data_IF_212223096539
#
_entry.id   IF_212223096539
#
_cell.length_a   1.000
_cell.length_b   1.000
_cell.length_c   1.000
_cell.angle_alpha   90.00
_cell.angle_beta   90.00
_cell.angle_gamma   90.00
#
_symmetry.space_group_name_H-M   'P 1'
#
loop_
_entity.id
_entity.type
_entity.pdbx_description
1 polymer ?
#
# COMPACT_ATOMS: atom_id res chain seq x y z
N UNK A 1 6.35 5.58 13.89
CA UNK A 1 5.47 5.11 13.02
C UNK A 1 4.42 4.60 14.30
N UNK A 2 2.86 4.98 13.98
CA UNK A 2 1.64 4.45 15.09
C UNK A 2 1.33 2.66 14.87
N UNK A 3 1.21 2.84 13.06
CA UNK A 3 1.08 1.17 12.33
C UNK A 3 1.27 0.78 11.36
N UNK A 4 2.19 -0.33 11.34
CA UNK A 4 2.65 -0.76 9.93
C UNK A 4 2.13 -1.90 9.88
N UNK A 5 1.34 -2.47 8.82
CA UNK A 5 0.98 -3.93 7.95
C UNK A 5 1.19 -3.74 6.43
N UNK A 6 0.99 -4.92 5.88
CA UNK A 6 0.86 -5.11 4.38
C UNK A 6 -0.13 -4.13 3.80
N UNK A 7 -1.57 -3.71 4.67
CA UNK A 7 -2.58 -3.10 4.29
C UNK A 7 -2.37 -1.48 4.29
N UNK A 8 -1.69 -0.80 5.42
CA UNK A 8 -1.48 0.60 5.56
C UNK A 8 0.22 0.98 6.54
N UNK A 9 1.06 2.08 6.27
CA UNK A 9 1.74 2.01 6.93
C UNK A 9 1.09 3.60 7.69
N UNK A 10 1.00 4.08 8.87
CA UNK A 10 0.77 5.27 9.80
C UNK A 10 1.77 5.88 10.49
N UNK A 11 1.75 6.95 10.14
CA UNK A 11 3.02 7.63 11.30
C UNK A 11 2.88 9.01 11.17
N UNK A 12 3.49 9.93 12.45
CA UNK A 12 3.31 11.12 12.64
C UNK A 12 4.82 11.72 11.92
N UNK A 13 4.87 12.40 11.67
CA UNK A 13 5.79 13.36 10.62
C UNK A 13 6.36 14.63 11.35
N UNK A 14 7.38 14.88 11.95
CA UNK A 14 7.91 16.12 12.41
C UNK A 14 8.70 16.82 11.00
N UNK A 15 8.79 17.86 10.49
CA UNK A 15 10.70 18.20 9.40
C UNK A 15 10.52 19.42 10.06
N UNK A 16 11.93 19.70 9.98
CA UNK A 16 12.16 21.29 10.73
C UNK A 16 11.98 22.34 9.55
N UNK A 17 12.50 23.75 9.50
CA UNK A 17 11.77 24.49 8.84
C UNK A 17 12.83 24.36 7.56
N UNK A 18 12.44 24.67 6.09
CA UNK A 18 13.17 24.32 5.21
C UNK A 18 13.87 23.41 4.88
N UNK A 19 13.32 22.21 5.64
CA UNK A 19 13.37 20.66 5.04
C UNK A 19 12.62 20.68 3.25
N UNK A 20 13.28 19.80 2.67
CA UNK A 20 12.34 19.42 1.59
C UNK A 20 12.56 17.67 1.84
N UNK A 21 11.69 16.85 1.20
CA UNK A 21 11.63 15.80 0.96
C UNK A 21 11.98 15.13 -0.07
N UNK A 22 12.63 14.11 -0.22
CA UNK A 22 12.85 13.28 -1.83
C UNK A 22 11.52 13.03 -2.44
N UNK A 23 11.52 13.52 -3.69
CA UNK A 23 10.70 13.48 -4.59
C UNK A 23 10.56 11.63 -4.98
N UNK A 24 8.85 11.14 -4.85
CA UNK A 24 8.96 10.22 -5.17
C UNK A 24 7.29 9.75 -5.50
N UNK A 25 7.27 9.03 -5.46
CA UNK A 25 5.78 7.87 -5.54
C UNK A 25 5.68 6.57 -4.95
N UNK A 26 4.30 6.34 -5.10
CA UNK A 26 4.24 4.67 -4.30
C UNK A 26 3.62 4.27 -5.49
N UNK A 27 3.83 2.72 -5.85
CA UNK A 27 3.59 2.24 -7.33
C UNK A 27 2.07 1.40 -6.65
N UNK A 28 1.89 1.13 -5.93
CA UNK A 28 0.56 0.37 -5.36
C UNK A 28 -0.31 1.38 -4.65
N UNK A 29 0.01 2.57 -3.95
CA UNK A 29 -0.68 3.22 -3.10
C UNK A 29 -0.62 4.41 -3.00
N UNK A 30 -1.94 4.62 -2.16
CA UNK A 30 -2.01 6.36 -2.03
C UNK A 30 -1.81 6.42 -0.91
N UNK A 31 -0.95 7.99 -0.69
CA UNK A 31 -0.79 8.27 0.80
C UNK A 31 -1.36 9.89 0.79
N UNK A 32 -1.78 9.75 1.88
CA UNK A 32 -2.69 10.93 2.75
C UNK A 32 -1.92 11.69 3.84
N UNK A 33 -1.78 12.82 3.75
CA UNK A 33 -1.40 13.67 4.30
C UNK A 33 -2.31 14.86 4.93
N UNK A 34 -2.37 14.77 6.35
CA UNK A 34 -2.96 15.79 7.28
C UNK A 34 -2.06 16.84 8.09
N UNK A 35 -2.12 18.01 8.15
CA UNK A 35 -1.42 18.87 8.67
C UNK A 35 -1.85 18.95 9.61
N UNK A 36 -0.86 19.01 11.02
CA UNK A 36 -1.72 19.36 12.28
C UNK A 36 -0.76 20.51 12.90
N UNK A 37 0.70 21.21 12.57
CA UNK A 37 1.12 22.38 12.96
C UNK A 37 2.01 22.85 11.29
N UNK A 38 2.49 23.99 12.16
CA UNK A 38 2.84 24.18 10.87
C UNK A 38 2.59 24.52 9.66
N UNK A 39 3.11 24.47 8.19
CA UNK A 39 2.65 24.64 7.11
C UNK A 39 3.55 24.32 6.02
N UNK A 40 2.95 23.49 5.14
CA UNK A 40 3.73 22.62 3.95
C UNK A 40 3.28 23.43 2.77
N UNK A 41 4.53 22.89 1.78
CA UNK A 41 4.12 23.31 0.22
C UNK A 41 3.76 21.79 -0.10
N UNK A 42 2.97 21.53 -0.89
CA UNK A 42 3.34 19.67 -1.40
C UNK A 42 2.66 20.11 -3.14
N UNK A 43 3.78 19.26 -3.77
CA UNK A 43 3.99 19.34 -5.08
C UNK A 43 3.30 17.80 -5.35
N UNK A 44 2.58 17.86 -6.34
CA UNK A 44 1.65 15.91 -6.59
C UNK A 44 1.41 16.33 -7.80
N UNK A 45 1.85 15.52 -8.83
CA UNK A 45 1.41 15.57 -10.19
C UNK A 45 1.82 17.24 -10.87
N UNK A 46 2.73 17.20 -10.87
CA UNK A 46 3.11 19.10 -11.07
C UNK A 46 2.25 20.08 -10.75
N UNK A 47 0.98 19.29 -9.40
CA UNK A 47 0.41 20.22 -8.87
C UNK A 47 1.00 21.15 -7.96
N UNK A 48 0.31 22.28 -7.32
CA UNK A 48 1.25 22.91 -6.41
C UNK A 48 0.23 23.30 -5.41
N UNK A 49 0.12 23.02 -3.89
CA UNK A 49 -0.69 23.63 -3.25
C UNK A 49 0.30 23.52 -1.47
N UNK A 50 -0.26 25.04 -0.74
CA UNK A 50 0.19 25.10 0.36
C UNK A 50 -1.07 24.80 1.55
N UNK A 51 -0.53 24.06 2.54
CA UNK A 51 -1.23 23.60 3.44
C UNK A 51 -0.80 24.02 4.38
N UNK A 52 -1.95 24.17 5.84
CA UNK A 52 -1.94 24.59 6.80
C UNK A 52 -2.40 23.28 7.96
N UNK A 53 -2.87 23.47 9.08
CA UNK A 53 -3.27 22.92 10.28
C UNK A 53 -5.00 22.89 9.68
N UNK A 54 -5.55 21.24 9.71
CA UNK A 54 -7.08 21.01 9.70
C UNK A 54 -6.51 20.85 8.40
N UNK A 55 -5.86 20.93 7.25
CA UNK A 55 -5.83 20.61 6.17
C UNK A 55 -5.27 19.74 5.53
N UNK A 56 -5.51 18.82 4.36
CA UNK A 56 -5.05 17.51 4.15
C UNK A 56 -5.25 17.27 2.40
N UNK A 57 -4.21 16.97 1.55
CA UNK A 57 -3.85 16.13 0.53
C UNK A 57 -3.74 14.88 -0.10
N UNK A 58 -3.90 14.32 -0.58
CA UNK A 58 -4.01 13.17 -1.44
C UNK A 58 -2.52 12.75 -2.45
N UNK A 59 -1.83 12.34 -2.60
CA UNK A 59 -0.93 11.51 -3.67
C UNK A 59 -1.40 10.07 -3.97
N UNK A 60 -1.91 10.45 -5.39
CA UNK A 60 -2.89 8.84 -5.58
C UNK A 60 -1.78 7.83 -5.94
N UNK A 61 -2.08 6.37 -6.28
CA UNK A 61 -0.95 5.70 -6.96
C UNK A 61 -0.23 6.21 -8.17
N UNK A 62 0.98 5.86 -8.04
CA UNK A 62 2.00 6.12 -9.04
C UNK A 62 2.15 7.76 -9.14
N UNK A 63 1.15 8.75 -8.59
CA UNK A 63 1.48 10.48 -8.71
C UNK A 63 2.77 11.00 -7.75
N UNK A 64 3.68 11.39 -9.10
CA UNK A 64 4.80 11.84 -8.27
C UNK A 64 4.88 12.70 -7.49
N UNK A 65 5.76 13.36 -6.11
CA UNK A 65 5.01 14.37 -5.10
C UNK A 65 6.22 14.31 -4.07
N UNK A 66 6.50 15.61 -3.50
CA UNK A 66 7.71 16.23 -2.53
C UNK A 66 6.99 17.18 -1.94
N UNK A 67 7.32 16.81 -0.85
CA UNK A 67 6.40 18.10 0.91
C UNK A 67 7.36 18.33 0.94
N UNK A 68 7.31 20.07 1.19
CA UNK A 68 8.72 20.71 1.39
C UNK A 68 7.67 21.97 2.65
N UNK A 69 8.90 21.93 4.13
CA UNK A 69 7.90 22.75 4.83
C UNK A 69 8.22 24.23 4.69
N UNK A 70 7.52 25.24 4.79
CA UNK A 70 7.46 26.68 4.22
C UNK A 70 7.32 27.41 6.20
N UNK A 71 7.97 28.92 5.81
CA UNK A 71 7.89 29.61 7.26
C UNK A 71 9.14 29.05 7.59
N UNK A 72 8.86 29.46 9.13
CA UNK A 72 10.27 29.34 10.21
C UNK A 72 9.66 28.41 11.59
N UNK A 73 8.98 28.03 11.34
CA UNK A 73 8.18 26.78 12.13
C UNK A 73 8.31 25.28 11.64
N UNK A 74 8.97 24.65 12.32
CA UNK A 74 8.53 23.23 12.60
C UNK A 74 7.22 22.29 11.98
N UNK A 75 6.84 21.92 11.35
CA UNK A 75 5.69 21.57 10.08
C UNK A 75 5.24 19.94 11.20
N UNK A 76 4.10 19.34 11.89
CA UNK A 76 4.22 18.42 11.84
C UNK A 76 2.74 17.64 11.29
N UNK A 77 2.98 16.94 10.66
CA UNK A 77 1.60 16.00 9.64
C UNK A 77 1.40 14.23 10.41
N UNK A 78 0.21 14.18 10.49
CA UNK A 78 0.13 12.63 10.04
C UNK A 78 0.06 12.74 8.64
N UNK A 79 0.33 11.41 8.25
CA UNK A 79 0.08 10.36 7.12
C UNK A 79 0.01 9.33 7.07
N UNK A 80 -0.28 8.45 5.71
CA UNK A 80 -0.80 7.08 5.72
C UNK A 80 -0.29 6.74 4.38
N UNK A 81 0.11 5.84 4.13
CA UNK A 81 0.03 5.02 2.77
C UNK A 81 -0.75 3.47 2.82
N UNK A 82 -1.41 3.49 2.17
CA UNK A 82 -1.95 2.16 1.61
C UNK A 82 -2.31 1.58 0.52
N UNK A 83 -1.71 0.27 -0.03
CA UNK A 83 -1.11 -0.43 0.69
C UNK A 83 0.35 -0.05 0.80
N UNK A 84 1.25 -0.54 2.19
CA UNK A 84 2.56 -1.05 2.69
C UNK A 84 3.29 -2.07 1.79
N UNK A 85 3.39 -2.33 0.48
CA UNK A 85 3.89 -3.47 0.54
C UNK A 85 5.71 -2.85 -0.20
N UNK A 86 6.86 -3.57 0.12
CA UNK A 86 8.11 -2.81 -0.32
C UNK A 86 8.31 -3.18 -1.95
N UNK A 87 8.87 -2.87 -2.08
CA UNK A 87 9.62 -0.94 -2.07
C UNK A 87 8.07 -0.30 -2.31
N UNK A 88 8.28 0.63 -0.84
CA UNK A 88 6.83 1.54 -1.04
C UNK A 88 7.05 2.42 -1.35
N UNK A 89 8.04 3.15 -1.63
CA UNK A 89 8.59 4.67 -2.25
C UNK A 89 9.61 3.82 -3.27
N UNK A 90 9.08 4.49 -4.60
CA UNK A 90 9.87 4.59 -6.11
C UNK A 90 10.56 6.32 -6.19
N UNK A 91 11.99 6.16 -5.88
CA UNK A 91 12.71 7.60 -5.90
C UNK A 91 12.01 7.88 -7.81
N UNK A 92 11.84 9.92 -7.61
CA UNK A 92 11.58 10.30 -9.01
C UNK A 92 13.08 11.28 -8.93
N UNK A 93 13.02 11.69 -10.20
CA UNK A 93 14.03 12.70 -10.25
C UNK A 93 13.36 13.68 -10.51
N UNK A 94 14.09 15.21 -11.32
CA UNK A 94 13.66 16.21 -11.54
C UNK A 94 12.75 15.98 -12.77
N UNK A 95 13.16 15.27 -13.77
CA UNK A 95 12.12 14.79 -15.00
C UNK A 95 10.79 14.01 -14.35
N UNK A 96 10.63 13.74 -13.33
CA UNK A 96 9.42 12.26 -13.04
C UNK A 96 10.17 11.19 -12.96
N UNK A 97 11.26 11.03 -14.24
CA UNK A 97 11.36 9.15 -14.25
C UNK A 97 12.06 8.44 -13.04
N UNK A 98 11.26 7.47 -13.15
CA UNK A 98 11.76 6.33 -12.15
C UNK A 98 13.05 6.96 -12.08
N UNK A 99 13.56 6.25 -10.67
CA UNK A 99 14.76 6.18 -10.45
C UNK A 99 15.13 4.66 -10.13
N UNK A 100 16.45 3.80 -9.51
CA UNK A 100 16.28 2.43 -9.37
C UNK A 100 15.44 1.89 -8.28
N UNK A 101 14.99 0.76 -8.39
CA UNK A 101 14.52 -0.16 -7.18
C UNK A 101 15.07 0.41 -5.73
N UNK A 102 14.76 0.13 -5.07
CA UNK A 102 15.31 0.48 -3.56
C UNK A 102 14.43 0.18 -2.20
N UNK A 103 14.87 -1.08 -1.46
CA UNK A 103 14.42 -1.54 -0.45
C UNK A 103 15.36 -1.20 0.52
N UNK A 104 14.11 -0.79 1.71
CA UNK A 104 14.32 -0.06 2.78
C UNK A 104 14.79 -1.36 3.39
N UNK A 105 15.68 -1.03 4.78
CA UNK A 105 15.59 -2.17 5.86
C UNK A 105 14.56 -2.11 6.78
N UNK A 106 14.24 -2.90 7.52
CA UNK A 106 12.86 -2.97 8.55
C UNK A 106 13.04 -1.90 9.54
N UNK A 107 14.10 -1.84 9.68
CA UNK A 107 13.99 -0.34 11.23
C UNK A 107 13.91 0.93 10.68
N UNK A 108 14.07 1.21 8.98
CA UNK A 108 13.37 2.38 8.49
C UNK A 108 11.67 2.38 8.61
N UNK A 109 11.09 1.58 9.21
CA UNK A 109 9.33 1.36 8.91
C UNK A 109 9.61 1.13 11.32
N UNK A 110 10.43 0.80 11.65
CA UNK A 110 10.34 1.15 13.01
C UNK A 110 10.01 -0.92 13.27
N UNK A 111 10.45 -1.75 12.54
CA UNK A 111 9.83 -2.82 12.86
C UNK A 111 11.49 -3.59 12.68
N UNK A 112 10.69 -5.20 13.56
CA UNK A 112 12.12 -6.16 14.21
C UNK A 112 12.64 -6.77 12.69
N UNK A 113 13.87 -7.01 12.47
CA UNK A 113 14.23 -8.18 11.37
C UNK A 113 13.78 -9.26 11.53
N UNK A 114 13.17 -10.12 10.62
CA UNK A 114 12.68 -11.29 10.83
C UNK A 114 14.15 -12.51 11.41
N UNK A 115 13.86 -13.33 12.27
CA UNK A 115 15.07 -14.21 12.57
C UNK A 115 14.65 -15.72 12.27
N UNK A 116 13.94 -15.44 10.47
CA UNK A 116 13.81 -17.18 10.36
C UNK A 116 14.58 -17.32 9.12
N UNK A 117 15.65 -17.92 8.67
CA UNK A 117 16.61 -18.32 7.81
C UNK A 117 16.48 -17.83 6.37
N UNK A 118 16.91 -17.12 5.72
CA UNK A 118 16.39 -16.14 4.55
C UNK A 118 16.02 -17.60 3.80
N UNK A 119 16.09 -18.81 3.67
CA UNK A 119 16.07 -19.76 2.71
C UNK A 119 14.54 -20.13 2.73
N UNK A 120 14.39 -20.18 4.48
CA UNK A 120 13.18 -20.88 4.92
C UNK A 120 11.93 -19.53 4.50
N UNK A 121 12.24 -18.29 4.66
CA UNK A 121 11.95 -17.36 4.74
C UNK A 121 11.33 -17.49 2.90
N UNK A 122 12.34 -17.77 2.14
CA UNK A 122 12.02 -17.84 0.50
C UNK A 122 10.71 -18.89 0.17
N UNK A 123 11.55 -20.20 0.72
CA UNK A 123 10.44 -21.52 0.24
C UNK A 123 8.96 -21.04 1.25
N UNK A 124 8.47 -20.04 2.42
CA UNK A 124 7.51 -19.99 2.47
C UNK A 124 6.58 -19.21 1.70
N UNK A 125 7.42 -17.68 1.17
CA UNK A 125 7.16 -17.10 0.43
C UNK A 125 6.25 -17.35 -0.88
N UNK A 126 7.38 -18.67 -1.60
CA UNK A 126 6.94 -19.87 -2.53
C UNK A 126 5.92 -20.32 -2.38
N UNK A 127 5.37 -21.15 -1.53
CA UNK A 127 4.09 -21.42 -0.89
C UNK A 127 2.99 -20.69 -1.04
N UNK A 128 3.27 -19.40 -0.27
CA UNK A 128 1.96 -18.46 -0.55
C UNK A 128 1.72 -17.92 -1.61
N UNK A 129 2.84 -17.70 -2.69
CA UNK A 129 2.32 -17.66 -3.80
C UNK A 129 1.29 -18.18 -4.93
N UNK A 130 2.20 -19.72 -4.79
CA UNK A 130 1.40 -21.16 -5.04
C UNK A 130 -0.26 -21.11 -4.39
N UNK A 131 -0.24 -21.11 -3.24
CA UNK A 131 -1.45 -20.90 -2.26
C UNK A 131 -2.46 -19.42 -2.84
N UNK A 132 -2.00 -18.80 -3.14
CA UNK A 132 -2.55 -17.48 -4.21
C UNK A 132 -3.05 -17.85 -5.65
N UNK A 133 -2.26 -18.02 -6.37
CA UNK A 133 -2.42 -19.13 -7.37
C UNK A 133 -3.99 -19.66 -7.20
N UNK A 134 -3.67 -21.02 -6.24
CA UNK A 134 -4.90 -21.56 -6.46
C UNK A 134 -6.02 -21.34 -6.20
N UNK A 135 -6.40 -20.17 -4.95
CA UNK A 135 -7.09 -19.71 -4.39
C UNK A 135 -7.71 -19.14 -5.54
N UNK A 136 -7.30 -18.56 -6.50
CA UNK A 136 -7.84 -17.04 -6.95
C UNK A 136 -8.00 -18.06 -8.65
N UNK A 137 -7.70 -19.26 -9.05
CA UNK A 137 -8.52 -19.89 -9.74
C UNK A 137 -9.98 -20.83 -9.73
N UNK A 138 -9.73 -21.36 -7.86
CA UNK A 138 -11.05 -21.55 -7.31
C UNK A 138 -12.63 -20.69 -7.34
N UNK A 139 -11.69 -19.10 -7.09
CA UNK A 139 -12.30 -18.00 -6.62
C UNK A 139 -12.85 -17.72 -8.48
N UNK A 140 -12.19 -17.94 -9.34
CA UNK A 140 -12.51 -17.91 -10.44
C UNK A 140 -13.53 -18.38 -11.23
N UNK A 141 -13.51 -19.90 -11.28
CA UNK A 141 -14.20 -21.07 -11.15
C UNK A 141 -16.02 -21.01 -10.76
N UNK A 142 -15.88 -20.35 -9.62
CA UNK A 142 -17.30 -19.99 -8.37
C UNK A 142 -17.35 -18.74 -8.46
N UNK A 143 -16.74 -18.15 -9.05
CA UNK A 143 -17.36 -16.68 -9.93
C UNK A 143 -18.50 -16.90 -10.97
N UNK A 144 -17.58 -17.88 -11.91
CA UNK A 144 -18.36 -18.20 -13.57
C UNK A 144 -19.54 -18.90 -13.05
N UNK A 145 -19.44 -19.98 -12.11
CA UNK A 145 -21.15 -20.55 -11.81
C UNK A 145 -21.90 -19.42 -11.03
N UNK A 146 -21.37 -19.02 -10.33
CA UNK A 146 -22.86 -18.06 -9.45
C UNK A 146 -23.10 -16.98 -10.46
N UNK A 147 -21.90 -16.22 -11.00
CA UNK A 147 -22.67 -15.41 -11.83
C UNK A 147 -23.78 -15.67 -12.78
N UNK A 148 -23.63 -17.08 -13.70
CA UNK A 148 -24.56 -17.63 -13.99
C UNK A 148 -25.77 -17.54 -13.88
N UNK A 149 -25.61 -17.55 -12.22
CA UNK A 149 -27.46 -17.91 -11.62
C UNK A 149 -27.68 -16.81 -11.23
N UNK A 150 -26.32 -15.74 -10.73
CA UNK A 150 -27.14 -14.58 -10.02
C UNK A 150 -28.12 -13.53 -11.20
N UNK A 151 -27.12 -13.85 -12.83
CA UNK A 151 -28.07 -13.07 -13.77
C UNK A 151 -29.32 -14.15 -14.27
N UNK A 152 -29.54 -15.07 -13.93
CA UNK A 152 -31.00 -16.26 -13.97
C UNK A 152 -31.89 -15.37 -12.80
N UNK A 153 -31.24 -15.42 -11.86
CA UNK A 153 -32.19 -14.78 -10.22
C UNK A 153 -32.62 -13.47 -10.22
N UNK A 154 -31.15 -12.52 -10.86
CA UNK A 154 -32.30 -11.12 -11.37
C UNK A 154 -33.10 -11.32 -12.30
N UNK A 155 -32.82 -11.36 -13.42
CA UNK A 155 -33.67 -11.73 -14.10
C UNK A 155 -35.26 -12.49 -14.24
N UNK A 156 -35.50 -13.22 -12.78
CA UNK A 156 -36.86 -13.76 -12.47
C UNK A 156 -37.26 -13.21 -11.32
N UNK A 157 -36.16 -12.05 -11.19
CA UNK A 157 -36.40 -10.85 -9.74
C UNK A 157 -36.76 -11.34 -7.78
N UNK A 158 -35.90 -12.60 -8.55
CA UNK A 158 -35.58 -13.93 -7.33
C UNK A 158 -34.55 -13.22 -5.97
N UNK A 159 -35.03 -12.33 -5.59
CA UNK A 159 -33.52 -11.67 -4.44
C UNK A 159 -32.62 -12.56 -3.62
N UNK A 160 -33.67 -13.00 -2.82
CA UNK A 160 -32.90 -14.19 -1.95
C UNK A 160 -32.22 -15.44 -2.43
N UNK A 161 -31.56 -15.36 -3.62
CA UNK A 161 -31.31 -16.45 -4.82
C UNK A 161 -30.28 -15.31 -5.20
N UNK A 162 -30.44 -14.38 -5.65
CA UNK A 162 -29.41 -13.42 -6.71
C UNK A 162 -28.31 -12.83 -4.82
N UNK A 163 -29.02 -12.80 -3.75
CA UNK A 163 -28.13 -12.82 -2.73
C UNK A 163 -27.44 -13.64 -2.18
N UNK A 164 -27.79 -15.21 -2.28
CA UNK A 164 -27.10 -15.94 -1.68
C UNK A 164 -25.94 -16.01 -2.98
N UNK A 165 -26.08 -15.79 -4.76
CA UNK A 165 -25.12 -16.02 -5.01
C UNK A 165 -24.28 -14.93 -5.55
N UNK A 166 -24.30 -13.36 -4.77
CA UNK A 166 -23.50 -12.36 -4.13
C UNK A 166 -22.27 -12.87 -3.46
N UNK A 167 -22.96 -13.54 -2.41
CA UNK A 167 -22.32 -14.51 -1.40
C UNK A 167 -21.04 -14.80 -1.57
N UNK A 168 -21.40 -15.91 -2.79
CA UNK A 168 -20.64 -17.17 -2.78
C UNK A 168 -19.27 -16.30 -3.90
N UNK A 169 -19.56 -15.29 -4.52
CA UNK A 169 -18.58 -14.55 -5.45
C UNK A 169 -17.64 -13.34 -4.43
N UNK A 170 -18.41 -12.67 -3.40
CA UNK A 170 -17.48 -12.57 -2.45
C UNK A 170 -17.01 -13.33 -1.79
N UNK A 171 -17.19 -14.57 -1.18
CA UNK A 171 -16.50 -15.40 -0.56
C UNK A 171 -14.89 -15.85 -1.30
N UNK A 172 -15.04 -15.73 -2.51
CA UNK A 172 -14.33 -16.08 -3.21
C UNK A 172 -13.14 -14.66 -3.79
N UNK A 173 -13.76 -13.52 -3.66
CA UNK A 173 -12.86 -12.39 -3.33
C UNK A 173 -12.16 -12.19 -2.40
N UNK A 174 -13.50 -12.60 -1.44
CA UNK A 174 -12.58 -12.26 0.29
C UNK A 174 -11.00 -13.43 0.56
N UNK A 175 -11.63 -14.62 0.23
CA UNK A 175 -10.56 -15.72 0.60
C UNK A 175 -9.27 -15.20 -0.22
N UNK A 176 -9.65 -14.98 -1.53
CA UNK A 176 -8.20 -14.38 -2.05
C UNK A 176 -7.81 -13.51 -1.90
N UNK A 177 -8.20 -11.91 -1.77
CA UNK A 177 -7.66 -11.38 -1.00
C UNK A 177 -6.98 -11.28 0.60
N UNK A 178 -7.58 -11.64 1.47
CA UNK A 178 -6.80 -12.94 2.86
C UNK A 178 -5.79 -13.49 2.20
N UNK A 179 -5.44 -13.86 1.03
CA UNK A 179 -4.50 -14.80 1.03
C UNK A 179 -3.12 -14.04 0.61
N UNK A 180 -3.59 -12.98 -0.70
CA UNK A 180 -2.74 -12.47 -0.71
C UNK A 180 -2.23 -10.83 0.04
N UNK A 181 -2.89 -11.25 1.59
CA UNK A 181 -2.51 -10.05 2.56
C UNK A 181 -1.04 -11.19 3.54
N UNK A 182 -1.27 -12.17 3.43
CA UNK A 182 -0.65 -12.62 3.69
C UNK A 182 0.74 -12.81 2.84
N UNK A 183 0.55 -13.41 1.84
CA UNK A 183 1.86 -13.37 0.91
C UNK A 183 2.65 -11.73 1.05
N UNK A 184 1.97 -11.13 1.28
CA UNK A 184 2.56 -9.38 1.22
C UNK A 184 3.12 -9.36 2.78
N UNK A 185 2.41 -9.89 3.80
CA UNK A 185 3.47 -10.16 4.78
C UNK A 185 4.89 -10.16 5.01
N UNK A 186 4.62 -12.27 4.25
CA UNK A 186 5.84 -12.64 4.23
C UNK A 186 7.34 -12.14 3.51
N UNK A 187 6.47 -11.71 2.21
CA UNK A 187 7.02 -10.64 1.01
C UNK A 187 7.93 -9.32 1.75
N UNK A 188 6.72 -8.40 2.97
CA UNK A 188 7.75 -7.49 3.53
C UNK A 188 8.48 -8.04 4.82
N UNK A 189 8.63 -9.22 5.08
CA UNK A 189 9.54 -9.63 6.04
C UNK A 189 10.70 -10.36 5.18
N UNK A 190 10.80 -10.56 4.37
CA UNK A 190 11.72 -10.97 3.48
C UNK A 190 12.83 -10.13 2.22
N UNK A 191 11.59 -9.13 2.22
CA UNK A 191 12.22 -8.06 1.01
C UNK A 191 13.47 -7.43 1.35
N UNK A 192 13.29 -7.12 2.79
CA UNK A 192 14.52 -6.07 3.32
C UNK A 192 15.99 -7.15 3.29
N UNK A 193 15.72 -8.22 3.62
CA UNK A 193 16.48 -8.99 3.82
C UNK A 193 17.14 -9.38 2.33
N UNK A 194 17.23 -9.61 1.31
CA UNK A 194 17.60 -10.27 0.42
C UNK A 194 18.00 -9.31 -0.57
N UNK A 195 18.43 -7.98 -0.19
CA UNK A 195 19.44 -7.08 -0.55
C UNK A 195 20.33 -6.33 0.09
N UNK A 196 20.56 -7.26 1.64
CA UNK A 196 21.48 -6.17 2.61
C UNK A 196 22.88 -7.11 2.81
N UNK A 197 23.62 -8.07 1.72
CA UNK A 197 24.94 -8.21 1.10
C UNK A 197 25.78 -7.35 0.21
N UNK A 198 26.03 -6.25 1.01
CA UNK A 198 26.99 -5.30 0.53
C UNK A 198 27.52 -4.23 2.00
#
# INVERSE_FOLDING_TARGET
>A
NVFVSPQIRSRFLRMEPGTVADRHSHDLGHEIFLILEGKARFEINGEIAELGPGEMCVARVDEPHQVSVIGDQPMTMYLSVTPHIQPTHTGRDSADERKPIRFLPSSAYDQEESHIPIDESIDHFVELAESVAAMAQTAAEEARIAGARLSRALGARNEEAANRQREIMWFGVFRTLDKISEMSEQWNKMSPRAGSTG
#
